data_IF_299452447244
#
_entry.id   IF_299452447244
#
_cell.length_a   1.000
_cell.length_b   1.000
_cell.length_c   1.000
_cell.angle_alpha   90.00
_cell.angle_beta   90.00
_cell.angle_gamma   90.00
#
_symmetry.space_group_name_H-M   'P 1'
#
loop_
_entity.id
_entity.type
_entity.pdbx_description
1 polymer ?
#
# COMPACT_ATOMS: atom_id res chain seq x y z
N UNK A 1 4.23 -5.85 20.93
CA UNK A 1 3.43 -5.09 19.87
C UNK A 1 3.76 -5.00 18.53
N UNK A 2 3.14 -5.66 17.47
CA UNK A 2 3.87 -5.89 16.34
C UNK A 2 3.16 -4.69 15.29
N UNK A 3 4.34 -4.22 14.10
CA UNK A 3 3.97 -2.80 13.75
C UNK A 3 4.18 -4.30 11.97
N UNK A 4 3.35 -3.13 11.37
CA UNK A 4 3.08 -3.40 9.66
C UNK A 4 3.50 -2.31 8.86
N UNK A 5 4.03 -2.59 7.60
CA UNK A 5 4.30 -1.52 6.79
C UNK A 5 4.03 -1.75 5.40
N UNK A 6 3.34 -1.00 4.33
CA UNK A 6 3.38 -1.36 3.43
C UNK A 6 4.17 0.29 2.33
N UNK A 7 4.41 -0.22 1.32
CA UNK A 7 4.84 1.17 -0.01
C UNK A 7 3.44 1.16 -1.04
N UNK A 8 2.83 2.02 -1.17
CA UNK A 8 1.74 2.11 -2.26
C UNK A 8 2.47 1.93 -3.69
N UNK A 9 2.22 1.64 -4.28
CA UNK A 9 3.01 1.35 -5.75
C UNK A 9 1.93 1.78 -7.01
N UNK A 10 0.91 2.03 -7.02
CA UNK A 10 -0.53 2.30 -7.69
C UNK A 10 -0.69 3.19 -8.20
N UNK A 11 -1.06 3.63 -9.88
CA UNK A 11 -1.41 4.64 -10.11
C UNK A 11 -2.56 4.48 -11.08
N UNK A 12 -3.88 4.87 -10.12
CA UNK A 12 -4.94 5.02 -11.33
C UNK A 12 -4.89 5.71 -12.39
N UNK A 13 -5.45 5.37 -13.29
CA UNK A 13 -5.78 5.22 -14.76
C UNK A 13 -6.84 6.38 -14.64
N UNK A 14 -6.98 6.98 -13.94
CA UNK A 14 -8.35 8.64 -13.65
C UNK A 14 -7.65 9.49 -12.52
N UNK A 15 -6.62 9.00 -12.09
CA UNK A 15 -5.68 10.11 -11.23
C UNK A 15 -5.69 11.47 -11.83
N UNK A 16 -5.82 12.51 -11.52
CA UNK A 16 -6.26 13.93 -11.91
C UNK A 16 -4.30 14.47 -12.07
N UNK A 17 -3.84 14.15 -11.78
CA UNK A 17 -2.08 14.66 -11.86
C UNK A 17 -1.38 13.77 -12.83
N UNK A 18 -0.70 14.92 -12.95
CA UNK A 18 0.43 14.52 -14.46
C UNK A 18 1.06 13.71 -14.29
N UNK A 19 1.38 12.57 -15.25
CA UNK A 19 1.91 10.94 -15.07
C UNK A 19 3.60 11.04 -15.05
N UNK A 20 4.29 12.58 -15.06
CA UNK A 20 5.65 12.56 -14.44
C UNK A 20 5.52 12.50 -13.06
N UNK A 21 4.51 12.77 -12.20
CA UNK A 21 4.28 12.57 -10.78
C UNK A 21 4.60 11.28 -10.26
N UNK A 22 4.45 10.02 -10.72
CA UNK A 22 4.06 8.66 -10.69
C UNK A 22 2.89 8.59 -9.29
N UNK A 23 3.52 7.81 -8.70
CA UNK A 23 2.67 7.66 -7.63
C UNK A 23 2.46 9.22 -6.23
N UNK A 24 1.43 10.36 -6.54
CA UNK A 24 1.82 11.21 -5.39
C UNK A 24 1.04 10.93 -4.35
N UNK A 25 1.87 11.63 -3.03
CA UNK A 25 1.01 11.60 -1.93
C UNK A 25 -0.37 11.98 -1.91
N UNK A 26 -0.88 11.38 -1.10
CA UNK A 26 -2.58 10.62 -1.02
C UNK A 26 -3.09 10.00 -1.97
N UNK A 27 -2.41 9.60 -3.04
CA UNK A 27 -2.96 8.44 -4.31
C UNK A 27 -3.74 7.24 -3.79
N UNK A 28 -3.30 6.80 -2.28
CA UNK A 28 -3.68 5.58 -1.52
C UNK A 28 -5.20 6.14 -1.00
N UNK A 29 -5.57 7.24 -0.47
CA UNK A 29 -7.13 7.32 -0.06
C UNK A 29 -7.80 6.67 -0.57
N UNK A 30 -8.37 7.26 -2.15
CA UNK A 30 -9.21 7.11 -2.66
C UNK A 30 -9.93 5.73 -2.62
N UNK A 31 -8.11 4.64 -2.67
CA UNK A 31 -8.69 3.33 -2.49
C UNK A 31 -9.05 2.18 -1.01
N UNK A 32 -8.17 3.18 0.16
CA UNK A 32 -8.67 3.11 1.30
C UNK A 32 -9.79 3.44 1.79
N UNK A 33 -10.80 4.44 1.06
CA UNK A 33 -12.08 5.06 1.81
C UNK A 33 -13.07 4.29 0.83
N UNK A 34 -12.70 3.10 -0.58
CA UNK A 34 -13.31 2.80 -1.36
C UNK A 34 -14.23 3.78 -2.11
N UNK A 35 -13.84 4.95 -2.71
CA UNK A 35 -14.71 5.87 -3.27
C UNK A 35 -15.21 5.08 -4.47
N UNK A 36 -14.73 4.23 -5.32
CA UNK A 36 -15.33 3.34 -6.33
C UNK A 36 -16.51 3.06 -6.21
N UNK A 37 -16.81 2.95 -4.68
CA UNK A 37 -18.73 2.35 -4.23
C UNK A 37 -19.44 3.98 -4.55
N UNK A 38 -18.91 4.92 -4.41
CA UNK A 38 -19.75 6.05 -4.98
C UNK A 38 -20.00 6.87 -6.24
N UNK A 39 -18.58 6.60 -6.96
CA UNK A 39 -18.30 7.18 -8.20
C UNK A 39 -17.68 6.34 -9.23
N UNK A 40 -19.14 5.30 -9.38
CA UNK A 40 -19.25 4.50 -10.06
C UNK A 40 -19.20 4.91 -11.67
N UNK A 41 -18.21 3.85 -12.44
CA UNK A 41 -17.36 4.62 -13.56
C UNK A 41 -16.08 5.62 -14.15
N UNK A 42 -16.29 6.10 -12.94
CA UNK A 42 -14.55 6.65 -12.92
C UNK A 42 -13.25 5.63 -13.15
N UNK A 43 -13.54 4.05 -12.37
CA UNK A 43 -12.10 3.15 -12.27
C UNK A 43 -12.61 1.77 -13.10
N UNK A 44 -11.35 1.78 -13.21
CA UNK A 44 -11.15 0.08 -14.17
C UNK A 44 -11.54 -0.58 -12.91
N UNK A 45 -12.02 -1.67 -14.00
CA UNK A 45 -12.78 -3.26 -13.18
C UNK A 45 -11.21 -3.80 -12.29
N UNK A 46 -10.04 -3.29 -12.81
CA UNK A 46 -9.14 -3.93 -11.76
C UNK A 46 -8.45 -3.08 -10.29
N UNK A 47 -8.95 -1.53 -10.74
CA UNK A 47 -8.86 -0.18 -9.47
C UNK A 47 -9.96 -0.83 -8.67
N UNK A 48 -11.26 -0.88 -9.13
CA UNK A 48 -12.11 -1.72 -7.86
C UNK A 48 -11.50 -2.83 -7.32
N UNK A 49 -11.37 -4.16 -7.56
CA UNK A 49 -10.95 -5.25 -7.46
C UNK A 49 -9.60 -4.46 -6.43
N UNK A 50 -8.51 -4.22 -6.70
CA UNK A 50 -7.40 -3.58 -6.02
C UNK A 50 -7.87 -2.82 -4.46
N UNK A 51 -8.99 -1.70 -4.30
CA UNK A 51 -9.59 -1.10 -3.73
C UNK A 51 -10.27 -2.07 -2.26
N UNK A 52 -11.17 -2.87 -3.07
CA UNK A 52 -11.46 -3.96 -2.10
C UNK A 52 -10.42 -4.92 -1.22
N UNK A 53 -9.74 -4.99 -1.84
CA UNK A 53 -8.54 -6.10 -1.11
C UNK A 53 -7.93 -4.89 -0.19
N UNK A 54 -7.56 -3.53 -0.39
CA UNK A 54 -7.12 -2.93 0.57
C UNK A 54 -8.00 -2.49 1.42
N UNK A 55 -9.46 -2.38 1.34
CA UNK A 55 -10.23 -2.18 2.62
C UNK A 55 -10.47 -3.36 3.12
N UNK A 56 -9.72 -4.51 3.12
CA UNK A 56 -10.22 -5.78 3.16
C UNK A 56 -8.95 -6.11 4.39
N UNK A 57 -7.95 -5.43 3.77
CA UNK A 57 -6.52 -5.03 4.40
C UNK A 57 -6.48 -4.67 6.18
N UNK A 58 -7.10 -3.42 5.57
CA UNK A 58 -7.18 -2.17 6.55
C UNK A 58 -8.01 -2.69 7.96
N UNK A 59 -9.37 -3.79 7.48
CA UNK A 59 -10.29 -3.95 8.41
C UNK A 59 -10.18 -5.35 8.73
N UNK A 60 -9.10 -5.97 8.33
CA UNK A 60 -8.89 -7.12 8.84
C UNK A 60 -7.81 -6.32 10.16
N UNK A 61 -6.76 -5.48 9.71
CA UNK A 61 -6.49 -5.08 10.84
C UNK A 61 -6.55 -4.44 12.45
N UNK A 62 -7.96 -3.33 11.77
CA UNK A 62 -8.71 -3.09 12.59
C UNK A 62 -9.53 -4.02 13.87
N UNK A 63 -9.63 -5.17 13.06
CA UNK A 63 -10.52 -6.38 13.65
C UNK A 63 -9.94 -6.95 14.95
N UNK A 64 -8.39 -7.40 14.05
CA UNK A 64 -7.74 -8.75 14.94
C UNK A 64 -6.43 -8.53 15.15
N UNK A 65 -6.00 -7.24 14.41
CA UNK A 65 -4.46 -6.90 14.79
C UNK A 65 -3.74 -7.07 14.04
N UNK A 66 -4.27 -7.82 12.70
CA UNK A 66 -3.29 -8.90 11.96
C UNK A 66 -4.27 -8.54 10.22
N UNK A 67 -3.25 -7.81 9.13
CA UNK A 67 -3.75 -7.32 8.21
C UNK A 67 -3.75 -8.81 7.06
N UNK A 68 -4.66 -8.94 6.31
CA UNK A 68 -4.71 -10.21 5.53
C UNK A 68 -5.14 -9.23 4.00
N UNK A 69 -4.23 -9.83 3.02
CA UNK A 69 -4.42 -9.24 1.92
C UNK A 69 -4.93 -10.53 0.74
N UNK A 70 -6.25 -10.73 0.40
CA UNK A 70 -6.78 -11.66 -0.44
C UNK A 70 -5.75 -12.05 -1.48
N UNK A 71 -4.74 -11.29 -2.11
CA UNK A 71 -4.01 -11.23 -3.02
C UNK A 71 -2.57 -12.14 -2.54
N UNK A 72 -2.33 -12.11 -1.32
CA UNK A 72 -1.02 -11.99 -1.05
C UNK A 72 -0.68 -13.76 -0.88
N UNK A 73 -1.87 -14.70 -0.82
CA UNK A 73 -1.78 -16.14 -0.50
C UNK A 73 -0.86 -16.36 0.55
N UNK A 74 -0.36 -15.26 1.17
CA UNK A 74 0.62 -15.48 2.38
C UNK A 74 0.51 -14.53 3.30
N UNK A 75 0.86 -14.70 4.76
CA UNK A 75 0.80 -13.57 5.67
C UNK A 75 1.48 -12.55 5.25
N UNK A 76 1.47 -11.62 5.67
CA UNK A 76 1.44 -9.99 5.99
C UNK A 76 3.09 -9.94 7.13
N UNK A 77 4.09 -10.18 6.70
CA UNK A 77 4.65 -10.33 7.52
C UNK A 77 5.36 -8.79 8.70
N UNK A 78 5.62 -9.29 10.10
CA UNK A 78 5.75 -7.94 10.81
C UNK A 78 6.87 -7.13 10.61
N UNK A 79 6.68 -5.83 10.84
CA UNK A 79 8.06 -4.93 10.71
C UNK A 79 8.53 -5.26 12.02
N UNK A 80 10.20 -5.64 11.66
CA UNK A 80 11.32 -5.14 13.17
C UNK A 80 12.28 -4.27 12.62
N UNK A 81 13.08 -4.02 13.35
CA UNK A 81 14.41 -3.09 13.41
C UNK A 81 15.53 -3.85 12.44
N UNK A 82 15.23 -5.60 12.81
CA UNK A 82 16.33 -6.40 12.37
C UNK A 82 15.47 -7.47 10.71
N UNK A 83 14.70 -7.17 10.62
CA UNK A 83 13.92 -7.42 9.23
C UNK A 83 12.43 -5.90 9.12
N UNK A 84 13.21 -5.06 8.68
CA UNK A 84 12.71 -3.69 8.32
C UNK A 84 12.07 -4.16 7.32
N UNK A 85 11.36 -4.99 6.83
CA UNK A 85 10.13 -5.16 5.24
C UNK A 85 8.84 -4.78 5.86
N UNK A 86 8.78 -3.75 4.05
CA UNK A 86 7.26 -3.82 3.34
C UNK A 86 6.57 -4.34 2.65
N UNK A 87 5.16 -4.48 2.52
CA UNK A 87 4.62 -5.05 1.75
C UNK A 87 4.44 -3.85 0.30
N UNK A 88 4.77 -4.21 -0.51
CA UNK A 88 4.59 -3.21 -2.16
C UNK A 88 3.48 -3.50 -2.65
N UNK A 89 2.33 -2.83 -2.63
CA UNK A 89 1.24 -2.68 -2.96
C UNK A 89 0.90 -2.38 -4.12
N UNK A 90 0.76 -3.36 -4.94
CA UNK A 90 0.44 -3.04 -6.59
C UNK A 90 -0.68 -3.98 -6.86
N UNK A 91 -1.69 -3.71 -7.77
CA UNK A 91 -2.49 -4.95 -8.56
C UNK A 91 -2.33 -5.57 -9.18
N UNK A 92 -0.83 -5.45 -10.02
CA UNK A 92 -0.08 -6.59 -10.86
C UNK A 92 0.46 -7.66 -10.13
N UNK A 93 1.10 -6.82 -9.30
CA UNK A 93 2.31 -7.72 -8.47
C UNK A 93 2.42 -7.13 -6.88
N UNK A 94 2.27 -8.37 -5.86
CA UNK A 94 2.62 -7.78 -4.53
C UNK A 94 3.43 -8.70 -3.94
N UNK A 95 4.84 -7.56 -3.58
CA UNK A 95 6.04 -8.07 -3.02
C UNK A 95 6.24 -7.78 -1.75
N UNK A 96 7.21 -8.27 -1.05
CA UNK A 96 7.78 -8.34 -0.01
C UNK A 96 8.96 -7.46 0.16
N UNK A 97 9.46 -6.43 0.27
CA UNK A 97 10.54 -5.51 0.05
C UNK A 97 11.43 -4.66 1.38
N UNK A 98 12.36 -4.66 1.22
CA UNK A 98 12.70 -3.74 2.12
C UNK A 98 13.32 -2.22 1.91
N UNK A 99 12.54 -1.41 1.91
CA UNK A 99 12.71 -0.11 1.26
C UNK A 99 13.49 0.51 1.46
N UNK A 100 14.01 1.71 0.48
CA UNK A 100 14.93 3.23 1.09
C UNK A 100 15.96 2.47 2.68
N UNK A 101 16.79 1.43 2.26
CA UNK A 101 17.86 1.62 3.15
C UNK A 101 18.70 2.32 2.94
N UNK A 102 19.19 2.99 1.81
CA UNK A 102 20.57 3.64 1.48
C UNK A 102 20.39 5.07 2.07
N UNK A 103 19.18 5.18 1.43
CA UNK A 103 18.26 6.76 1.98
C UNK A 103 18.23 7.08 3.11
N UNK A 104 17.78 6.23 4.27
CA UNK A 104 17.35 5.98 5.60
C UNK A 104 18.53 6.56 6.03
N UNK A 105 19.88 5.60 5.19
CA UNK A 105 20.64 5.63 6.19
C UNK A 105 21.99 6.98 6.33
N UNK A 106 21.33 7.31 4.91
CA UNK A 106 22.34 8.73 4.71
C UNK A 106 21.62 9.80 5.46
N UNK A 107 19.77 9.91 5.96
CA UNK A 107 19.45 10.82 5.94
C UNK A 107 19.42 10.75 8.21
N UNK A 108 19.60 9.36 8.56
CA UNK A 108 20.21 8.90 10.16
C UNK A 108 21.44 9.43 10.02
N UNK A 109 22.16 9.80 9.28
CA UNK A 109 23.82 9.91 9.75
C UNK A 109 23.94 12.11 10.35
N UNK A 110 22.76 12.39 9.70
CA UNK A 110 22.42 13.89 10.12
C UNK A 110 21.35 14.56 10.60
N UNK A 111 20.60 13.17 10.74
CA UNK A 111 19.57 14.01 11.68
C UNK A 111 18.93 12.86 12.36
N UNK A 112 19.69 12.04 12.64
CA UNK A 112 19.32 10.41 13.59
C UNK A 112 19.77 10.22 14.48
#
# INVERSE_FOLDING_TARGET
MKAFHYIFSHRRKASPFKEWLGVPHFEDVPFVFGTHLQLNNTYAPKDVQFSNDIIDTWTSFAKDGEPTFGLLGKKWPPYSKEKPVAVDLNPDNVNIINPYKEECQFWRQYFG
#
